data_IF_141961087464
#
_entry.id   IF_141961087464
#
_cell.length_a   1.000
_cell.length_b   1.000
_cell.length_c   1.000
_cell.angle_alpha   90.00
_cell.angle_beta   90.00
_cell.angle_gamma   90.00
#
_symmetry.space_group_name_H-M   'P 1'
#
loop_
_entity.id
_entity.type
_entity.pdbx_description
1 polymer ?
#
# COMPACT_ATOMS: atom_id res chain seq x y z
N UNK A 1 -24.76 8.77 19.78
CA UNK A 1 -24.22 7.71 19.58
C UNK A 1 -23.87 8.47 18.15
N UNK A 2 -24.02 9.26 17.29
CA UNK A 2 -23.53 10.02 15.91
C UNK A 2 -22.88 10.65 15.83
N UNK A 3 -21.92 11.11 17.07
CA UNK A 3 -20.39 11.71 16.28
C UNK A 3 -19.27 10.83 16.70
N UNK A 4 -18.94 9.78 16.72
CA UNK A 4 -17.96 8.86 16.40
C UNK A 4 -17.76 8.56 15.57
N UNK A 5 -18.95 8.12 14.56
CA UNK A 5 -18.69 8.09 13.28
C UNK A 5 -18.13 9.04 12.20
N UNK A 6 -18.79 10.18 12.64
CA UNK A 6 -18.00 11.30 11.50
C UNK A 6 -16.47 11.64 12.41
N UNK A 7 -15.91 11.07 13.39
CA UNK A 7 -14.78 11.34 13.33
C UNK A 7 -13.92 10.33 13.04
N UNK A 8 -14.28 9.38 12.95
CA UNK A 8 -13.30 8.19 11.87
C UNK A 8 -13.70 8.72 10.91
N UNK A 9 -14.63 8.80 9.99
CA UNK A 9 -14.90 8.97 8.26
C UNK A 9 -13.70 10.61 8.44
N UNK A 10 -14.02 11.85 9.24
CA UNK A 10 -13.11 12.69 9.31
C UNK A 10 -11.56 12.51 8.91
N UNK A 11 -11.40 11.54 10.21
CA UNK A 11 -9.82 11.32 9.99
C UNK A 11 -9.46 9.89 9.28
N UNK A 12 -10.37 9.10 8.32
CA UNK A 12 -10.15 8.59 6.95
C UNK A 12 -10.23 9.58 6.01
N UNK A 13 -10.96 10.46 5.81
CA UNK A 13 -10.75 11.56 4.52
C UNK A 13 -9.18 12.48 5.04
N UNK A 14 -9.17 12.82 5.80
CA UNK A 14 -7.87 13.42 6.21
C UNK A 14 -6.54 12.67 6.11
N UNK A 15 -6.24 11.51 6.66
CA UNK A 15 -5.47 10.56 6.35
C UNK A 15 -5.31 10.36 4.93
N UNK A 16 -6.63 10.43 3.84
CA UNK A 16 -6.71 10.07 2.37
C UNK A 16 -6.03 11.29 1.57
N UNK A 17 -6.66 11.88 2.00
CA UNK A 17 -6.14 13.68 1.46
C UNK A 17 -4.27 13.85 2.02
N UNK A 18 -4.00 13.76 3.20
CA UNK A 18 -2.28 13.91 3.36
C UNK A 18 -1.89 12.68 2.56
N UNK A 19 -2.39 11.34 2.29
CA UNK A 19 -1.46 10.62 1.93
C UNK A 19 -1.57 11.16 0.18
N UNK A 20 -2.65 11.34 -0.39
CA UNK A 20 -2.53 12.04 -1.74
C UNK A 20 -1.66 13.00 -1.64
N UNK A 21 -1.81 14.72 -1.02
CA UNK A 21 -0.84 15.30 -0.95
C UNK A 21 0.28 14.79 -0.77
N UNK A 22 1.32 13.80 -0.05
CA UNK A 22 2.11 13.24 0.28
C UNK A 22 2.53 12.74 -1.28
N UNK A 23 1.76 11.80 -1.46
CA UNK A 23 2.14 11.00 -2.92
C UNK A 23 2.74 11.82 -3.95
N UNK A 24 1.78 12.71 -4.25
CA UNK A 24 1.67 13.78 -5.64
C UNK A 24 3.04 14.55 -5.68
N UNK A 25 3.39 15.21 -3.43
CA UNK A 25 4.61 15.39 -3.59
C UNK A 25 5.92 14.86 -4.23
N UNK A 26 5.89 13.34 -3.81
CA UNK A 26 6.83 12.27 -3.62
C UNK A 26 6.87 11.84 -5.28
N UNK A 27 5.56 11.64 -6.12
CA UNK A 27 5.69 11.56 -7.45
C UNK A 27 6.22 12.67 -8.18
N UNK A 28 5.73 13.73 -7.65
CA UNK A 28 6.95 15.42 -7.82
C UNK A 28 8.12 14.66 -8.41
N UNK A 29 8.69 14.64 -6.97
CA UNK A 29 10.20 14.38 -6.52
C UNK A 29 10.74 13.58 -7.20
N UNK A 30 10.14 12.16 -7.63
CA UNK A 30 10.49 11.06 -8.09
C UNK A 30 10.53 11.60 -9.59
N UNK A 31 10.03 11.95 -10.17
CA UNK A 31 10.35 12.50 -11.41
C UNK A 31 11.07 13.32 -12.05
N UNK A 32 11.76 14.13 -10.99
CA UNK A 32 12.58 15.02 -11.04
C UNK A 32 13.84 14.52 -10.57
N UNK A 33 13.55 13.93 -9.97
CA UNK A 33 14.86 12.98 -9.58
C UNK A 33 14.91 12.29 -11.21
N UNK A 34 14.18 11.18 -11.06
CA UNK A 34 14.75 10.64 -12.19
C UNK A 34 14.94 11.45 -13.96
N UNK A 35 14.17 12.66 -13.81
CA UNK A 35 14.84 13.04 -15.45
C UNK A 35 16.36 13.52 -14.77
N UNK A 36 16.11 14.42 -13.80
CA UNK A 36 18.08 14.69 -13.40
C UNK A 36 18.98 13.62 -13.13
N UNK A 37 18.83 12.31 -13.07
CA UNK A 37 19.22 10.99 -13.26
C UNK A 37 19.41 11.53 -14.30
N UNK A 38 18.54 10.80 -15.63
CA UNK A 38 19.12 10.73 -16.69
C UNK A 38 20.36 11.91 -17.85
N UNK A 39 19.98 12.83 -17.26
CA UNK A 39 20.48 13.91 -17.92
C UNK A 39 21.70 14.08 -17.02
N UNK A 40 21.86 13.91 -15.64
CA UNK A 40 23.12 13.45 -14.92
C UNK A 40 23.76 12.75 -15.45
N UNK A 41 23.92 11.49 -15.67
CA UNK A 41 24.36 10.11 -16.44
C UNK A 41 25.03 10.49 -17.88
N UNK A 42 23.88 11.03 -18.98
CA UNK A 42 24.31 11.82 -20.11
C UNK A 42 25.21 12.34 -19.87
N UNK A 43 25.20 13.49 -19.11
CA UNK A 43 25.71 14.94 -18.53
C UNK A 43 27.63 14.22 -18.65
N UNK A 44 27.79 13.17 -17.18
CA UNK A 44 28.70 12.59 -16.48
C UNK A 44 29.41 12.31 -17.97
N UNK A 45 28.52 11.20 -18.93
CA UNK A 45 29.67 10.70 -19.79
C UNK A 45 30.14 11.50 -21.21
N UNK A 46 29.51 12.70 -21.30
CA UNK A 46 30.03 13.63 -22.16
C UNK A 46 31.59 14.46 -21.46
N UNK A 47 31.42 14.55 -20.64
CA UNK A 47 32.31 15.43 -19.72
C UNK A 47 33.59 14.37 -19.30
N UNK A 48 33.34 12.94 -19.22
CA UNK A 48 34.66 12.08 -18.99
C UNK A 48 34.61 12.15 -21.00
N UNK A 49 34.30 12.02 -21.95
CA UNK A 49 34.61 11.30 -22.92
C UNK A 49 35.21 12.31 -23.72
N UNK A 50 35.04 13.93 -23.61
CA UNK A 50 35.21 15.05 -24.44
C UNK A 50 36.54 15.67 -23.56
N UNK A 51 37.87 15.21 -23.54
CA UNK A 51 38.52 15.74 -23.13
C UNK A 51 39.63 16.70 -23.82
N UNK A 52 39.12 17.24 -25.05
CA UNK A 52 39.65 18.54 -25.33
C UNK A 52 38.82 18.99 -26.61
N UNK A 53 38.74 20.36 -27.31
CA UNK A 53 37.92 20.97 -28.59
C UNK A 53 38.42 20.02 -29.27
N UNK A 54 37.34 20.11 -30.32
CA UNK A 54 37.55 19.47 -31.47
C UNK A 54 37.94 20.53 -32.52
N UNK A 55 39.04 20.27 -33.79
CA UNK A 55 39.87 21.48 -34.46
C UNK A 55 38.85 22.45 -34.97
N UNK A 56 37.30 21.89 -35.41
CA UNK A 56 36.63 22.56 -35.88
C UNK A 56 35.88 23.47 -35.05
N UNK A 57 36.24 23.53 -33.28
CA UNK A 57 35.61 24.83 -32.64
C UNK A 57 36.47 25.49 -31.57
N UNK A 58 37.87 25.23 -32.28
CA UNK A 58 38.83 25.77 -31.38
C UNK A 58 39.01 27.24 -31.37
N UNK A 59 38.05 27.98 -32.15
CA UNK A 59 37.74 29.69 -32.41
C UNK A 59 36.37 30.17 -31.18
N UNK A 60 35.77 28.95 -30.54
CA UNK A 60 34.88 29.28 -29.65
C UNK A 60 35.15 29.71 -28.59
N UNK A 61 35.86 28.63 -27.77
CA UNK A 61 36.40 28.81 -26.04
C UNK A 61 37.54 28.61 -25.70
N UNK A 62 38.73 29.48 -25.41
CA UNK A 62 39.98 28.96 -24.75
C UNK A 62 39.72 26.98 -24.12
N UNK A 63 40.73 26.68 -24.62
CA UNK A 63 41.36 25.24 -23.92
C UNK A 63 41.25 25.59 -21.95
N UNK A 64 41.48 26.15 -21.39
CA UNK A 64 41.42 26.55 -20.16
C UNK A 64 39.60 26.67 -19.45
N UNK A 65 39.12 27.48 -20.28
CA UNK A 65 37.86 27.63 -20.35
C UNK A 65 37.17 26.33 -20.19
N UNK A 66 37.22 25.86 -21.50
CA UNK A 66 36.84 24.15 -21.71
C UNK A 66 36.96 23.10 -20.61
N UNK A 67 38.31 23.01 -20.16
CA UNK A 67 38.75 22.20 -18.84
C UNK A 67 38.17 22.62 -17.94
N UNK A 68 38.08 24.18 -17.45
CA UNK A 68 37.46 24.30 -16.07
C UNK A 68 35.58 24.19 -16.51
N UNK A 69 34.96 24.33 -17.43
CA UNK A 69 33.39 24.03 -17.13
C UNK A 69 33.14 22.36 -17.57
N UNK A 70 34.02 21.65 -18.11
CA UNK A 70 34.08 20.25 -17.86
C UNK A 70 34.28 19.82 -16.69
N UNK A 71 35.28 20.30 -16.16
CA UNK A 71 35.71 19.43 -13.90
C UNK A 71 33.80 20.02 -13.32
N UNK A 72 33.89 21.20 -13.85
CA UNK A 72 32.73 21.91 -13.05
C UNK A 72 31.44 21.10 -13.10
N UNK A 73 31.02 20.80 -14.49
CA UNK A 73 30.18 19.38 -14.83
C UNK A 73 30.31 18.18 -14.48
N UNK A 74 31.64 17.91 -14.48
CA UNK A 74 31.52 16.31 -13.91
C UNK A 74 31.18 16.37 -12.08
N UNK A 75 31.78 17.37 -11.67
CA UNK A 75 32.23 17.22 -10.23
C UNK A 75 30.25 17.74 -9.55
N UNK A 76 29.24 18.38 -10.48
CA UNK A 76 28.19 18.74 -10.11
C UNK A 76 27.39 17.13 -10.84
N UNK A 77 27.56 16.31 -11.58
CA UNK A 77 27.28 15.15 -11.77
C UNK A 77 27.63 14.24 -10.77
N UNK A 78 28.67 14.18 -10.27
CA UNK A 78 29.15 13.55 -9.66
C UNK A 78 27.83 13.90 -7.69
N UNK A 79 27.87 14.92 -7.56
CA UNK A 79 27.13 15.93 -6.33
C UNK A 79 25.71 14.91 -6.40
N UNK A 80 25.12 15.07 -7.42
CA UNK A 80 23.72 14.59 -7.75
C UNK A 80 23.48 13.00 -7.93
N UNK A 81 24.78 12.47 -7.91
CA UNK A 81 24.97 10.63 -7.58
C UNK A 81 24.78 10.91 -5.75
N UNK A 82 25.55 11.29 -5.52
CA UNK A 82 25.71 11.30 -3.63
C UNK A 82 24.00 11.93 -2.99
N UNK A 83 23.23 12.78 -3.91
CA UNK A 83 22.06 13.09 -3.32
C UNK A 83 21.13 11.91 -3.55
N UNK A 84 21.34 11.34 -4.81
CA UNK A 84 20.49 9.97 -4.92
C UNK A 84 21.09 8.81 -3.61
N UNK A 85 21.96 8.86 -3.30
CA UNK A 85 22.12 7.55 -2.51
C UNK A 85 21.69 8.09 -0.85
N UNK A 86 21.74 9.64 -0.94
CA UNK A 86 20.84 10.03 0.06
C UNK A 86 19.83 9.61 0.32
N UNK A 87 18.93 9.95 -0.98
CA UNK A 87 17.50 9.60 -1.24
C UNK A 87 16.87 7.85 -0.29
N UNK A 88 17.86 7.03 -1.37
CA UNK A 88 18.21 5.82 -1.00
C UNK A 88 18.21 5.25 0.67
N UNK A 89 18.95 6.21 1.55
CA UNK A 89 19.17 6.28 2.51
C UNK A 89 18.04 6.77 3.36
N UNK A 90 17.24 7.86 3.12
CA UNK A 90 16.09 8.16 3.27
C UNK A 90 14.74 7.37 3.89
N UNK A 91 14.80 6.69 2.05
CA UNK A 91 13.54 5.25 2.58
C UNK A 91 13.90 4.25 3.12
N UNK A 92 14.96 4.01 4.35
CA UNK A 92 15.29 3.32 4.95
C UNK A 92 14.87 3.41 6.55
N UNK A 93 15.02 4.98 6.55
CA UNK A 93 15.16 5.25 8.08
C UNK A 93 13.32 5.79 8.13
N UNK A 94 12.59 6.08 7.27
CA UNK A 94 11.22 6.19 7.28
C UNK A 94 10.69 5.51 7.71
N UNK A 95 10.96 3.89 7.03
CA UNK A 95 10.22 2.95 7.80
C UNK A 95 10.35 2.20 8.92
N UNK A 96 11.66 2.38 9.51
CA UNK A 96 12.20 2.53 10.80
C UNK A 96 11.61 3.43 11.76
N UNK A 97 11.05 4.54 11.31
CA UNK A 97 10.90 5.37 12.46
C UNK A 97 9.39 4.87 12.72
N UNK A 98 8.62 4.82 11.11
CA UNK A 98 7.22 4.71 11.41
C UNK A 98 7.16 3.29 12.77
N UNK A 99 7.96 2.24 12.26
CA UNK A 99 7.92 0.95 12.89
C UNK A 99 8.35 1.43 14.44
N UNK A 100 9.14 2.23 14.95
CA UNK A 100 9.11 2.85 16.26
C UNK A 100 8.00 3.53 16.87
N UNK A 101 7.26 4.42 16.27
CA UNK A 101 5.97 5.38 16.80
C UNK A 101 5.07 4.33 16.46
N UNK A 102 5.04 3.07 16.02
CA UNK A 102 3.66 2.57 15.81
C UNK A 102 4.30 0.70 17.14
N UNK A 103 5.04 0.74 17.32
CA UNK A 103 5.26 -0.38 18.61
C UNK A 103 4.06 0.33 19.92
N UNK A 104 3.97 1.11 20.16
CA UNK A 104 3.53 1.56 21.34
C UNK A 104 1.89 1.41 21.02
N UNK A 105 1.39 1.69 19.92
CA UNK A 105 -0.30 0.83 19.13
C UNK A 105 -0.27 -0.15 19.65
N UNK A 106 0.74 -0.59 19.13
CA UNK A 106 0.61 -2.42 18.91
C UNK A 106 0.46 -2.67 19.55
N UNK A 107 1.32 -2.81 21.29
CA UNK A 107 1.49 -3.20 22.36
C UNK A 107 0.31 -3.01 22.75
N UNK A 108 -0.66 -1.84 22.65
CA UNK A 108 -1.55 -1.44 23.25
C UNK A 108 -2.66 -2.40 22.71
N UNK A 109 -2.89 -2.46 21.48
CA UNK A 109 -3.46 -3.53 20.74
C UNK A 109 -3.38 -4.85 21.37
N UNK A 110 -2.54 -5.51 21.34
CA UNK A 110 -2.37 -6.99 21.71
C UNK A 110 -2.61 -7.36 23.38
N UNK A 111 -1.72 -6.33 23.99
CA UNK A 111 -1.35 -6.52 25.44
C UNK A 111 -2.46 -6.06 26.41
N UNK A 112 -3.13 -5.06 25.89
CA UNK A 112 -4.12 -4.66 26.75
C UNK A 112 -6.24 -4.78 25.91
N UNK A 113 -6.11 -4.14 24.66
CA UNK A 113 -7.54 -4.81 24.09
C UNK A 113 -7.71 -6.24 23.95
N UNK A 114 -6.41 -6.91 23.24
CA UNK A 114 -6.83 -8.43 23.23
C UNK A 114 -6.66 -9.25 24.40
N UNK A 115 -5.53 -8.76 25.12
CA UNK A 115 -5.61 -9.65 26.63
C UNK A 115 -6.50 -9.67 27.52
N UNK A 116 -7.10 -8.17 27.47
CA UNK A 116 -8.48 -8.19 28.29
C UNK A 116 -9.54 -9.05 27.66
N UNK A 117 -9.73 -9.64 26.55
CA UNK A 117 -10.69 -10.59 26.27
C UNK A 117 -9.92 -12.15 25.54
N UNK A 118 -8.94 -12.19 26.71
CA UNK A 118 -8.04 -13.47 26.29
C UNK A 118 -7.99 -14.20 24.71
N UNK A 119 -7.62 -12.93 23.90
CA UNK A 119 -7.43 -13.38 22.55
C UNK A 119 -5.70 -13.50 22.46
N UNK A 120 -5.32 -12.52 23.08
CA UNK A 120 -3.77 -12.53 23.04
C UNK A 120 -2.67 -13.71 23.44
N UNK A 121 -2.53 -14.93 23.11
CA UNK A 121 -1.09 -15.65 23.14
C UNK A 121 -0.02 -15.44 23.15
N UNK A 122 0.65 -14.27 22.72
CA UNK A 122 1.87 -14.19 22.45
C UNK A 122 2.56 -13.37 23.58
N UNK A 123 3.68 -13.87 24.12
CA UNK A 123 4.30 -13.07 25.08
C UNK A 123 5.24 -12.11 24.37
N UNK A 124 5.12 -11.07 26.07
CA UNK A 124 6.03 -9.70 25.62
C UNK A 124 7.33 -10.05 25.32
N UNK A 125 7.69 -11.60 25.13
CA UNK A 125 9.32 -11.42 24.82
C UNK A 125 9.29 -12.00 23.75
N UNK A 126 8.12 -12.39 23.39
CA UNK A 126 8.27 -12.84 21.66
C UNK A 126 7.43 -11.68 21.31
N UNK A 127 6.57 -10.68 21.27
CA UNK A 127 6.02 -9.67 20.49
C UNK A 127 7.66 -8.39 20.52
N UNK A 128 8.36 -8.52 21.12
CA UNK A 128 9.66 -7.22 21.16
C UNK A 128 10.88 -8.36 20.54
N UNK A 129 10.90 -9.67 20.26
CA UNK A 129 11.78 -10.55 19.47
C UNK A 129 11.19 -10.30 18.36
N UNK A 130 10.18 -10.24 17.76
CA UNK A 130 9.25 -10.38 16.47
C UNK A 130 9.83 -8.59 16.05
N UNK A 131 9.17 -7.62 16.77
CA UNK A 131 9.67 -6.33 16.09
C UNK A 131 11.03 -6.46 16.31
N UNK A 132 11.90 -6.59 16.91
CA UNK A 132 13.36 -6.43 16.60
C UNK A 132 13.57 -7.02 15.13
N UNK A 133 13.43 -8.55 15.01
CA UNK A 133 13.20 -8.93 14.07
C UNK A 133 13.22 -8.60 12.78
N UNK A 134 11.63 -7.46 12.43
CA UNK A 134 11.01 -6.87 12.11
C UNK A 134 11.80 -6.01 11.82
N UNK A 135 12.37 -4.90 12.51
CA UNK A 135 13.54 -3.99 12.28
C UNK A 135 14.74 -4.09 11.64
N UNK A 136 15.23 -5.52 12.14
CA UNK A 136 16.51 -5.66 11.54
C UNK A 136 16.37 -6.29 9.84
N UNK A 137 15.39 -6.98 9.77
CA UNK A 137 15.03 -7.54 8.39
C UNK A 137 14.43 -6.08 7.11
N UNK A 138 14.27 -5.01 7.87
CA UNK A 138 14.04 -3.70 6.80
C UNK A 138 15.65 -2.83 7.03
N UNK A 139 16.34 -2.61 8.01
CA UNK A 139 17.50 -2.50 7.95
C UNK A 139 18.42 -3.20 7.10
N UNK A 140 18.28 -4.53 6.86
CA UNK A 140 19.27 -5.22 5.97
C UNK A 140 18.96 -5.12 4.45
N UNK A 141 17.32 -5.20 4.63
CA UNK A 141 17.26 -5.12 2.67
C UNK A 141 17.95 -3.40 2.55
N UNK A 142 17.66 -2.73 3.27
CA UNK A 142 18.18 -1.54 2.97
C UNK A 142 19.33 -1.00 2.94
N UNK A 143 20.32 -1.91 3.20
CA UNK A 143 22.02 -1.89 3.50
C UNK A 143 22.11 -2.80 1.92
N UNK A 144 21.39 -3.44 1.95
CA UNK A 144 21.79 -4.73 0.81
C UNK A 144 21.54 -3.75 -1.06
N UNK A 145 20.36 -2.86 -0.53
CA UNK A 145 19.81 -2.57 -1.95
C UNK A 145 20.93 -1.50 -1.76
N UNK A 146 21.43 -0.38 -0.89
CA UNK A 146 22.69 0.45 -1.14
C UNK A 146 24.21 -0.90 -1.29
N UNK A 147 24.04 -1.64 -0.82
CA UNK A 147 25.43 -2.51 -0.90
C UNK A 147 25.22 -2.66 -2.84
N UNK A 148 24.79 -3.44 -3.03
CA UNK A 148 23.90 -3.60 -4.63
C UNK A 148 23.93 -2.21 -5.25
N UNK A 149 23.22 -1.30 -5.11
CA UNK A 149 23.27 0.37 -5.51
C UNK A 149 25.42 0.51 -6.00
N UNK A 150 25.88 0.38 -4.93
CA UNK A 150 27.36 0.82 -5.32
C UNK A 150 28.07 0.05 -6.10
N UNK A 151 27.81 -1.66 -5.95
CA UNK A 151 28.10 -2.96 -6.80
C UNK A 151 27.89 -2.36 -8.33
N UNK A 152 26.67 -2.09 -8.27
CA UNK A 152 26.64 -1.97 -9.93
C UNK A 152 27.13 -0.49 -10.78
N UNK A 153 27.12 0.38 -9.61
CA UNK A 153 27.96 1.66 -10.09
C UNK A 153 29.29 1.12 -10.80
N UNK A 154 30.42 0.60 -9.48
CA UNK A 154 31.66 0.16 -9.44
C UNK A 154 32.02 -0.71 -10.53
N UNK A 155 30.59 -2.07 -11.06
CA UNK A 155 31.13 -3.08 -11.81
C UNK A 155 30.75 -2.64 -13.01
N UNK A 156 29.65 -1.85 -13.48
CA UNK A 156 29.24 -1.77 -14.96
C UNK A 156 29.74 -0.41 -15.58
N UNK A 157 30.54 0.30 -15.02
CA UNK A 157 31.36 1.47 -15.80
C UNK A 157 30.46 2.20 -16.69
N UNK A 158 30.32 2.29 -17.68
CA UNK A 158 29.62 3.38 -18.80
C UNK A 158 28.38 2.87 -18.84
N UNK A 159 27.60 1.77 -18.16
CA UNK A 159 25.77 1.35 -18.67
C UNK A 159 25.59 1.45 -17.17
N UNK A 160 26.30 1.61 -15.91
CA UNK A 160 25.52 1.55 -14.67
C UNK A 160 24.01 2.12 -15.07
N UNK A 161 24.03 3.70 -15.37
CA UNK A 161 22.41 4.01 -15.27
C UNK A 161 21.77 2.91 -15.72
N UNK A 162 21.51 2.55 -16.70
CA UNK A 162 20.52 1.37 -17.43
C UNK A 162 20.39 0.31 -16.38
N UNK A 163 21.58 -0.44 -16.03
CA UNK A 163 21.24 -1.40 -14.42
C UNK A 163 20.68 -0.95 -13.38
N UNK A 164 21.11 0.46 -12.90
CA UNK A 164 20.76 1.02 -11.61
C UNK A 164 19.08 1.21 -12.06
N UNK A 165 18.68 1.71 -13.14
CA UNK A 165 17.35 2.34 -13.16
C UNK A 165 16.58 1.10 -12.88
N UNK A 166 17.25 -0.88 -14.05
CA UNK A 166 16.55 -1.43 -13.82
C UNK A 166 16.19 -2.09 -12.58
N UNK A 167 17.37 -1.74 -11.83
CA UNK A 167 16.77 -2.38 -10.44
C UNK A 167 16.05 -1.59 -9.17
N UNK A 168 16.50 -0.62 -9.71
CA UNK A 168 15.57 0.44 -8.61
C UNK A 168 13.97 0.55 -9.24
N UNK A 169 13.87 -0.06 -10.56
CA UNK A 169 12.13 -0.22 -11.16
C UNK A 169 11.85 -1.44 -10.42
N UNK A 170 12.69 -2.63 -10.28
CA UNK A 170 12.32 -4.43 -10.11
C UNK A 170 11.83 -3.96 -8.20
N UNK A 171 12.82 -3.36 -7.51
CA UNK A 171 12.44 -3.38 -5.56
C UNK A 171 11.39 -2.12 -5.75
N UNK A 172 11.04 -1.23 -6.77
CA UNK A 172 9.60 -0.29 -6.62
C UNK A 172 8.49 -1.41 -7.04
N UNK A 173 8.57 -2.12 -7.94
CA UNK A 173 7.52 -2.79 -8.62
C UNK A 173 6.89 -3.68 -7.49
N UNK A 174 7.98 -4.13 -6.55
CA UNK A 174 7.26 -4.99 -5.35
C UNK A 174 7.10 -3.69 -4.11
N UNK A 175 7.37 -2.40 -4.19
CA UNK A 175 6.97 -1.94 -2.89
C UNK A 175 5.48 -0.70 -3.61
N UNK A 176 5.52 -1.00 -4.97
CA UNK A 176 4.45 -0.13 -5.54
C UNK A 176 3.27 -1.19 -5.42
N UNK A 177 3.54 -2.24 -5.86
CA UNK A 177 2.12 -3.40 -5.83
C UNK A 177 1.44 -3.61 -4.25
N UNK A 178 2.34 -3.39 -3.06
CA UNK A 178 1.93 -3.81 -1.64
C UNK A 178 1.31 -2.69 -1.46
N UNK A 179 2.02 -1.48 -1.87
CA UNK A 179 1.08 -0.14 -0.88
C UNK A 179 0.26 0.83 -1.95
N UNK A 180 0.37 0.49 -3.33
CA UNK A 180 -0.48 1.37 -4.35
C UNK A 180 -1.28 0.45 -5.04
N UNK A 181 -0.53 -0.04 -5.66
CA UNK A 181 -2.12 -1.32 -6.62
C UNK A 181 -2.90 -1.78 -5.96
N UNK A 182 -2.32 -2.91 -4.72
CA UNK A 182 -3.33 -3.19 -3.63
C UNK A 182 -4.51 -2.07 -3.47
N UNK A 183 -3.92 -0.91 -3.19
CA UNK A 183 -5.02 0.45 -2.73
C UNK A 183 -5.41 0.74 -3.84
N UNK A 184 -4.87 0.94 -5.16
CA UNK A 184 -5.60 1.38 -5.75
C UNK A 184 -7.07 0.64 -7.03
N UNK A 185 -7.15 -0.40 -6.04
CA UNK A 185 -8.64 -1.55 -6.03
C UNK A 185 -9.81 -0.45 -5.06
N UNK A 186 -9.05 0.30 -4.35
CA UNK A 186 -10.09 0.89 -3.51
C UNK A 186 -9.56 2.57 -3.54
N UNK A 187 -10.66 3.22 -5.06
CA UNK A 187 -10.64 4.28 -5.21
C UNK A 187 -12.10 5.36 -4.83
N UNK A 188 -12.05 6.38 -4.07
CA UNK A 188 -12.81 6.89 -4.30
C UNK A 188 -13.29 8.04 -5.51
N UNK A 189 -14.59 8.46 -6.11
CA UNK A 189 -14.75 9.02 -7.00
C UNK A 189 -16.21 10.02 -6.43
N UNK A 190 -16.30 11.16 -7.09
CA UNK A 190 -17.84 11.78 -6.84
C UNK A 190 -18.78 11.03 -7.83
N UNK A 191 -19.71 10.62 -7.05
CA UNK A 191 -20.72 10.01 -7.48
C UNK A 191 -21.81 10.58 -9.02
N UNK A 192 -21.51 10.73 -10.54
CA UNK A 192 -21.84 11.30 -11.29
C UNK A 192 -23.45 11.34 -11.19
N UNK A 193 -24.22 12.69 -11.92
CA UNK A 193 -25.23 12.85 -11.45
C UNK A 193 -26.06 11.54 -12.40
N UNK A 194 -26.69 11.21 -12.15
CA UNK A 194 -26.93 9.79 -12.26
C UNK A 194 -28.43 9.45 -11.30
N UNK A 195 -29.71 9.09 -12.13
CA UNK A 195 -30.87 8.78 -11.00
C UNK A 195 -30.81 8.18 -9.55
N UNK A 196 -29.83 7.40 -9.31
CA UNK A 196 -29.43 6.89 -8.31
C UNK A 196 -29.11 8.15 -6.97
N UNK A 197 -28.11 9.14 -7.83
CA UNK A 197 -27.93 10.32 -7.09
C UNK A 197 -29.13 10.79 -6.30
N UNK A 198 -29.65 11.12 -7.19
CA UNK A 198 -31.03 12.17 -7.38
C UNK A 198 -31.54 11.55 -6.20
N UNK A 199 -32.08 10.24 -6.14
CA UNK A 199 -33.00 9.58 -5.05
C UNK A 199 -32.18 9.79 -3.75
N UNK A 200 -31.14 9.79 -3.61
CA UNK A 200 -30.07 9.42 -2.35
C UNK A 200 -30.27 11.24 -1.76
N UNK A 201 -30.55 12.17 -2.89
CA UNK A 201 -30.63 13.70 -3.02
C UNK A 201 -31.60 14.07 -2.13
N UNK A 202 -33.08 13.50 -2.51
CA UNK A 202 -34.40 13.42 -2.50
C UNK A 202 -34.63 12.98 -1.18
N UNK A 203 -34.10 11.32 -0.91
CA UNK A 203 -34.04 11.29 0.54
C UNK A 203 -33.46 11.65 1.84
N UNK A 204 -32.27 12.39 1.48
CA UNK A 204 -31.49 13.03 2.39
C UNK A 204 -32.29 14.56 3.03
N UNK A 205 -33.38 14.79 2.10
CA UNK A 205 -33.57 15.97 1.86
C UNK A 205 -34.99 15.59 2.66
N UNK A 206 -35.67 15.02 2.53
CA UNK A 206 -37.03 14.24 3.49
C UNK A 206 -37.05 14.27 4.79
N UNK A 207 -35.14 13.73 5.21
CA UNK A 207 -35.16 13.76 6.49
C UNK A 207 -34.26 14.89 6.69
N UNK A 208 -34.25 16.42 6.52
CA UNK A 208 -33.85 17.50 6.85
C UNK A 208 -31.95 16.60 7.09
N UNK A 209 -31.30 16.17 6.67
CA UNK A 209 -29.56 15.83 6.58
C UNK A 209 -29.38 16.31 5.51
N UNK A 210 -28.56 17.23 6.10
CA UNK A 210 -27.31 18.23 4.86
C UNK A 210 -26.37 17.29 4.63
N UNK A 211 -26.54 17.03 3.65
CA UNK A 211 -25.71 15.93 2.11
C UNK A 211 -25.09 17.10 1.46
N UNK A 212 -23.44 16.89 2.00
CA UNK A 212 -22.80 18.05 0.99
C UNK A 212 -21.90 17.48 -0.32
N UNK A 213 -21.32 15.67 -0.52
CA UNK A 213 -20.78 15.57 -1.33
C UNK A 213 -21.35 14.26 -0.84
N UNK A 214 -21.66 13.61 -2.48
CA UNK A 214 -21.86 12.13 -2.77
C UNK A 214 -20.59 11.69 -3.74
N UNK A 215 -19.56 10.47 -2.72
CA UNK A 215 -18.47 10.25 -3.50
C UNK A 215 -18.93 8.41 -4.04
N UNK A 216 -18.88 8.20 -5.08
CA UNK A 216 -18.80 6.51 -4.93
C UNK A 216 -17.16 6.00 -4.91
N UNK A 217 -17.16 5.02 -3.75
CA UNK A 217 -15.71 4.22 -4.10
C UNK A 217 -16.13 3.12 -5.43
N UNK A 218 -14.84 2.77 -6.10
CA UNK A 218 -14.54 1.73 -6.49
C UNK A 218 -14.58 0.42 -5.51
N UNK A 219 -15.90 0.50 -4.92
CA UNK A 219 -16.45 -0.87 -4.41
C UNK A 219 -17.13 -1.44 -5.67
N UNK A 220 -16.72 -1.36 -6.67
CA UNK A 220 -17.59 -2.11 -7.32
C UNK A 220 -16.80 -3.48 -8.17
N UNK A 221 -15.61 -3.40 -8.11
CA UNK A 221 -14.20 -4.39 -7.76
C UNK A 221 -14.50 -5.45 -6.73
N UNK A 222 -14.25 -4.45 -5.33
CA UNK A 222 -14.43 -5.15 -4.16
C UNK A 222 -15.97 -6.21 -3.81
N UNK A 223 -16.89 -5.38 -4.12
CA UNK A 223 -18.36 -6.01 -4.29
C UNK A 223 -18.30 -7.53 -5.16
N UNK A 224 -17.86 -7.25 -6.41
CA UNK A 224 -17.67 -8.36 -7.36
C UNK A 224 -17.09 -9.21 -6.71
N UNK A 225 -15.74 -9.43 -6.04
CA UNK A 225 -14.78 -10.09 -5.46
C UNK A 225 -15.32 -10.33 -3.99
N UNK A 226 -16.20 -9.82 -3.49
CA UNK A 226 -16.52 -10.17 -2.12
C UNK A 226 -18.37 -10.84 -2.16
N UNK A 227 -18.71 -10.52 -3.64
CA UNK A 227 -19.91 -11.41 -3.95
C UNK A 227 -19.54 -12.57 -4.99
N UNK A 228 -18.73 -12.48 -5.54
CA UNK A 228 -18.00 -14.29 -5.70
C UNK A 228 -17.14 -14.97 -4.83
N UNK A 229 -16.64 -14.60 -3.59
CA UNK A 229 -16.21 -15.41 -2.65
C UNK A 229 -17.53 -15.93 -1.57
N UNK A 230 -18.73 -15.04 -2.09
CA UNK A 230 -19.64 -15.34 -0.52
C UNK A 230 -20.44 -16.22 -1.93
N UNK A 231 -20.35 -16.38 -2.87
CA UNK A 231 -20.60 -17.20 -3.64
C UNK A 231 -20.00 -18.76 -3.39
N UNK A 232 -18.86 -18.71 -3.47
CA UNK A 232 -17.59 -19.96 -3.37
C UNK A 232 -17.93 -20.47 -2.30
N UNK A 233 -18.37 -19.52 -0.84
CA UNK A 233 -18.55 -20.12 0.50
C UNK A 233 -19.84 -20.81 0.46
N UNK A 234 -21.15 -20.05 0.17
CA UNK A 234 -22.22 -20.71 0.06
C UNK A 234 -21.82 -22.32 -0.66
N UNK A 235 -21.48 -22.21 -2.19
CA UNK A 235 -21.22 -23.74 -2.73
C UNK A 235 -20.37 -24.64 -2.45
N UNK A 236 -19.22 -23.91 -1.23
CA UNK A 236 -18.49 -25.06 -0.24
C UNK A 236 -19.21 -25.59 0.90
N UNK A 237 -20.31 -24.66 1.33
CA UNK A 237 -20.99 -25.30 2.66
C UNK A 237 -22.17 -26.33 1.93
N UNK A 238 -22.83 -25.96 0.74
CA UNK A 238 -23.80 -26.77 -0.24
C UNK A 238 -22.81 -28.02 -0.16
N UNK A 239 -21.60 -27.63 -0.63
CA UNK A 239 -20.96 -29.36 -1.00
C UNK A 239 -20.59 -30.02 0.13
N UNK A 240 -20.35 -29.65 1.10
CA UNK A 240 -20.47 -30.19 2.64
C UNK A 240 -21.56 -31.08 3.19
N UNK A 241 -22.81 -30.20 3.08
CA UNK A 241 -23.95 -31.05 2.95
C UNK A 241 -24.52 -32.45 2.54
N UNK A 242 -23.96 -32.34 0.91
CA UNK A 242 -24.12 -33.05 -0.02
C UNK A 242 -23.16 -34.48 0.08
N UNK A 243 -21.96 -34.44 1.13
CA UNK A 243 -21.41 -35.20 1.67
C UNK A 243 -21.93 -35.57 2.64
N UNK A 244 -22.73 -35.14 3.22
CA UNK A 244 -23.14 -35.53 4.64
C UNK A 244 -22.55 -35.37 5.35
N UNK A 245 -22.18 -33.62 6.12
CA UNK A 245 -21.29 -33.07 7.03
C UNK A 245 -21.67 -31.90 7.51
N UNK A 246 -23.29 -31.62 7.05
CA UNK A 246 -24.07 -30.24 7.23
C UNK A 246 -24.24 -30.21 9.16
N UNK A 247 -24.41 -31.37 9.83
CA UNK A 247 -24.70 -30.85 10.90
C UNK A 247 -23.11 -30.55 11.42
N UNK A 248 -21.82 -31.47 11.24
CA UNK A 248 -20.32 -31.22 11.81
C UNK A 248 -20.24 -29.74 11.55
N UNK A 249 -20.81 -28.59 10.25
CA UNK A 249 -20.54 -27.89 9.33
C UNK A 249 -21.24 -26.64 10.39
N UNK A 250 -22.03 -26.98 10.64
CA UNK A 250 -23.04 -26.23 11.45
C UNK A 250 -22.49 -25.87 13.16
N UNK A 251 -21.76 -27.25 13.33
CA UNK A 251 -21.18 -27.18 15.16
C UNK A 251 -20.04 -26.45 14.57
N UNK A 252 -19.11 -26.75 13.75
CA UNK A 252 -18.08 -26.06 13.65
C UNK A 252 -18.13 -24.11 13.38
N UNK A 253 -18.74 -24.02 12.73
CA UNK A 253 -18.92 -22.80 12.55
C UNK A 253 -19.65 -21.78 13.57
N UNK A 254 -20.60 -22.47 14.35
CA UNK A 254 -20.79 -22.12 15.82
C UNK A 254 -19.21 -21.69 17.08
N UNK A 255 -18.82 -22.80 16.69
CA UNK A 255 -17.61 -23.51 17.86
C UNK A 255 -16.57 -21.55 17.18
N UNK A 256 -16.33 -21.80 15.95
CA UNK A 256 -15.18 -20.56 15.80
C UNK A 256 -15.91 -19.20 15.82
N UNK A 257 -17.06 -19.01 15.80
CA UNK A 257 -17.47 -17.63 16.04
C UNK A 257 -17.91 -17.28 17.77
N UNK A 258 -18.04 -18.77 18.80
CA UNK A 258 -17.90 -18.12 19.76
C UNK A 258 -16.47 -18.20 20.17
N UNK A 259 -15.75 -19.22 19.92
CA UNK A 259 -13.94 -19.27 20.07
C UNK A 259 -13.39 -17.48 19.45
N UNK A 260 -13.92 -16.81 18.96
CA UNK A 260 -13.52 -15.52 17.94
C UNK A 260 -14.25 -14.11 18.39
N UNK A 261 -14.91 -14.75 19.38
CA UNK A 261 -16.22 -13.59 20.19
C UNK A 261 -16.82 -12.60 18.84
N UNK A 262 -17.15 -12.99 17.58
CA UNK A 262 -17.49 -12.20 16.34
C UNK A 262 -18.83 -12.30 16.43
N UNK A 263 -18.96 -10.65 16.68
CA UNK A 263 -20.60 -9.63 17.06
C UNK A 263 -21.29 -10.20 15.34
N UNK A 264 -22.90 -11.48 16.68
CA UNK A 264 -23.68 -11.94 15.85
C UNK A 264 -24.45 -11.19 14.69
N UNK A 265 -24.41 -9.89 15.21
CA UNK A 265 -25.53 -8.87 14.27
C UNK A 265 -24.30 -8.11 13.14
N UNK A 266 -24.75 -7.84 12.18
CA UNK A 266 -24.14 -7.08 11.25
C UNK A 266 -25.50 -6.13 10.35
N UNK A 267 -24.79 -5.69 10.15
CA UNK A 267 -25.33 -4.41 9.14
C UNK A 267 -25.61 -5.28 7.88
N UNK A 268 -26.63 -5.12 6.95
CA UNK A 268 -27.35 -6.30 6.10
C UNK A 268 -26.37 -5.45 4.79
N UNK A 269 -26.14 -3.79 4.76
CA UNK A 269 -25.32 -3.07 3.50
C UNK A 269 -24.27 -3.84 3.80
N UNK A 270 -23.44 -3.14 4.87
CA UNK A 270 -22.34 -3.03 5.65
C UNK A 270 -21.71 -5.14 5.33
N UNK A 271 -22.27 -6.02 5.75
CA UNK A 271 -21.71 -6.86 5.53
C UNK A 271 -21.67 -7.58 4.21
N UNK A 272 -22.95 -6.79 3.23
CA UNK A 272 -22.68 -7.47 1.52
C UNK A 272 -22.22 -6.41 1.10
N UNK A 273 -21.12 -5.60 1.58
CA UNK A 273 -20.13 -4.77 0.37
C UNK A 273 -18.97 -5.15 1.22
N UNK A 274 -18.69 -5.64 2.74
CA UNK A 274 -17.09 -5.72 2.89
C UNK A 274 -16.64 -7.19 3.41
N UNK A 275 -18.17 -7.76 3.67
CA UNK A 275 -17.64 -9.18 4.40
C UNK A 275 -16.87 -9.96 2.89
N UNK A 276 -16.07 -10.45 2.85
CA UNK A 276 -15.93 -11.47 2.41
C UNK A 276 -16.44 -12.46 2.60
N UNK A 277 -16.58 -12.94 3.46
CA UNK A 277 -17.59 -14.58 3.84
C UNK A 277 -19.03 -13.96 4.29
N UNK A 278 -20.09 -14.23 4.35
CA UNK A 278 -21.09 -14.39 4.58
C UNK A 278 -21.39 -14.75 6.16
N UNK A 279 -22.16 -13.57 6.56
CA UNK A 279 -22.58 -13.53 8.29
C UNK A 279 -23.01 -15.07 8.55
N UNK A 280 -22.74 -15.39 9.76
CA UNK A 280 -22.75 -16.66 10.42
C UNK A 280 -24.33 -17.09 10.05
N UNK A 281 -24.99 -16.27 10.47
CA UNK A 281 -26.84 -16.47 10.37
C UNK A 281 -27.13 -17.10 8.98
N UNK A 282 -26.84 -16.43 8.34
CA UNK A 282 -26.93 -16.49 6.89
C UNK A 282 -26.49 -17.95 6.46
N UNK A 283 -25.48 -18.44 6.61
CA UNK A 283 -24.55 -19.70 6.17
C UNK A 283 -24.95 -20.74 7.02
N UNK A 284 -25.62 -20.42 8.47
CA UNK A 284 -26.52 -21.73 9.16
C UNK A 284 -27.90 -21.93 8.25
N UNK A 285 -28.63 -20.80 8.21
CA UNK A 285 -29.88 -21.07 7.52
C UNK A 285 -29.74 -21.60 6.34
N UNK A 286 -28.93 -21.47 5.44
CA UNK A 286 -28.45 -21.69 4.21
C UNK A 286 -28.25 -23.42 4.48
N UNK A 287 -27.32 -23.61 5.12
CA UNK A 287 -26.96 -25.27 5.27
C UNK A 287 -27.84 -26.28 6.01
N UNK A 288 -29.12 -25.40 6.87
CA UNK A 288 -30.49 -26.03 7.27
C UNK A 288 -30.87 -26.16 6.26
N UNK A 289 -31.65 -25.22 5.38
CA UNK A 289 -31.93 -25.30 4.24
C UNK A 289 -32.02 -26.41 2.95
N UNK A 290 -30.41 -26.71 3.08
CA UNK A 290 -29.99 -27.54 1.93
C UNK A 290 -29.73 -29.05 2.42
N UNK A 291 -29.62 -29.37 3.64
CA UNK A 291 -30.15 -30.43 4.72
C UNK A 291 -31.61 -31.05 4.69
N UNK A 292 -32.37 -29.83 4.75
CA UNK A 292 -34.18 -30.53 4.43
C UNK A 292 -34.21 -30.74 3.06
N UNK A 293 -33.60 -30.48 1.59
CA UNK A 293 -33.62 -30.74 0.90
C UNK A 293 -32.88 -32.57 0.03
N UNK A 294 -32.33 -32.33 0.96
CA UNK A 294 -30.95 -33.92 0.67
C UNK A 294 -31.96 -34.99 1.49
N UNK A 295 -32.70 -34.78 2.72
CA UNK A 295 -33.42 -35.62 3.44
C UNK A 295 -34.92 -36.21 2.09
#
# INVERSE_FOLDING_TARGET
MELLGIEERVRSYIQTVTLKATLESMFVEYKHGFSEILDSANFYKVYKTYTKIRAEHSNLVSDSVFEKSRLYKLDKSKFGFTIMSQQSFFLTILPCLRTLIFVPFSYYSDFLIEARHGFNKQTVTFFIKDKIKKLLLILFFGIFIGVVTLFIINKTGESFANYLTQFVFIVNLFYIYGEFIAPLFDTFRELPQSELRTRIEDLASSLNFPLHRLFVVEELLNILMVTATRYNEFGADRFSTMIGYGDYLQSALKKLYRNNLSFIYDDWLYAKLKYTHPPLIERLDAIINDSKKIS
#
